data_IF_430276622405
#
_entry.id   IF_430276622405
#
_cell.length_a   1.000
_cell.length_b   1.000
_cell.length_c   1.000
_cell.angle_alpha   90.00
_cell.angle_beta   90.00
_cell.angle_gamma   90.00
#
_symmetry.space_group_name_H-M   'P 1'
#
loop_
_entity.id
_entity.type
_entity.pdbx_description
1 polymer ?
#
# COMPACT_ATOMS: atom_id res chain seq x y z
N UNK A 1 -3.10 -2.95 14.60
CA UNK A 1 -1.84 -2.31 15.21
C UNK A 1 -0.52 -2.69 14.83
N UNK A 2 -0.28 -3.90 15.41
CA UNK A 2 1.13 -4.48 15.20
C UNK A 2 1.10 -4.77 13.58
N UNK A 3 0.74 -5.14 12.84
CA UNK A 3 0.78 -4.59 11.45
C UNK A 3 1.05 -3.41 11.29
N UNK A 4 0.53 -2.17 11.49
CA UNK A 4 0.41 -1.47 11.44
C UNK A 4 2.08 -0.35 11.78
N UNK A 5 2.61 -0.74 12.89
CA UNK A 5 3.75 -0.24 13.30
C UNK A 5 4.79 -1.10 12.43
N UNK A 6 4.96 -2.52 11.66
CA UNK A 6 5.50 -3.59 11.05
C UNK A 6 6.00 -2.76 9.74
N UNK A 7 4.87 -2.07 9.39
CA UNK A 7 4.89 -1.32 8.02
C UNK A 7 4.92 -0.25 7.88
N UNK A 8 5.24 0.57 9.07
CA UNK A 8 5.85 1.75 9.34
C UNK A 8 7.37 1.29 9.47
N UNK A 9 7.65 0.46 9.96
CA UNK A 9 9.12 0.15 9.83
C UNK A 9 9.50 -0.37 8.71
N UNK A 10 8.99 -0.81 7.60
CA UNK A 10 9.87 -1.08 6.24
C UNK A 10 10.15 0.58 5.70
N UNK A 11 8.74 1.40 5.74
CA UNK A 11 8.63 2.32 4.59
C UNK A 11 9.02 4.01 5.43
N UNK A 12 9.98 3.90 6.79
CA UNK A 12 10.70 4.69 7.64
C UNK A 12 11.74 4.83 6.78
N UNK A 13 12.47 3.88 6.73
CA UNK A 13 14.13 4.20 6.06
C UNK A 13 14.27 4.41 4.21
N UNK A 14 13.26 4.08 3.78
CA UNK A 14 13.09 4.22 2.86
C UNK A 14 12.56 6.05 2.62
N UNK A 15 11.92 6.71 3.74
CA UNK A 15 11.71 8.02 3.63
C UNK A 15 12.86 8.34 4.26
N UNK A 16 13.93 7.54 4.73
CA UNK A 16 14.71 8.63 5.20
C UNK A 16 16.01 8.42 3.51
N UNK A 17 16.26 7.68 3.16
CA UNK A 17 16.58 7.73 2.02
C UNK A 17 16.66 8.22 1.25
N UNK A 18 15.51 8.74 0.51
CA UNK A 18 14.46 9.40 -0.36
C UNK A 18 14.85 11.06 0.22
N UNK A 19 14.29 11.70 1.50
CA UNK A 19 15.12 12.84 1.81
C UNK A 19 16.39 13.28 1.53
N UNK A 20 17.19 11.91 2.26
CA UNK A 20 18.79 12.01 1.55
C UNK A 20 19.23 12.98 0.69
N UNK A 21 18.72 12.04 -0.68
CA UNK A 21 18.73 12.35 -1.88
C UNK A 21 18.58 13.24 -2.80
N UNK A 22 16.97 13.54 -2.07
CA UNK A 22 16.55 14.79 -2.73
C UNK A 22 16.95 15.66 -1.86
N UNK A 23 17.84 16.14 -0.78
CA UNK A 23 18.28 17.28 -0.34
C UNK A 23 19.96 17.28 -0.57
N UNK A 24 20.51 16.52 -1.58
CA UNK A 24 21.75 15.97 -2.60
C UNK A 24 21.31 16.81 -3.84
N UNK A 25 20.00 17.19 -3.93
CA UNK A 25 19.74 17.99 -5.51
C UNK A 25 19.24 16.82 -6.33
N UNK A 26 19.28 15.83 -6.09
CA UNK A 26 18.72 14.35 -6.94
C UNK A 26 17.52 14.29 -6.79
N UNK A 27 16.71 15.08 -7.27
CA UNK A 27 15.03 15.09 -6.46
C UNK A 27 14.55 13.82 -7.36
N UNK A 28 14.72 13.59 -8.97
CA UNK A 28 14.30 12.92 -9.96
C UNK A 28 15.30 11.02 -9.44
N UNK A 29 15.74 11.23 -8.83
CA UNK A 29 16.48 10.13 -8.09
C UNK A 29 15.58 9.85 -6.87
N UNK A 30 15.32 10.79 -5.98
CA UNK A 30 14.15 10.70 -4.79
C UNK A 30 13.10 9.97 -5.10
N UNK A 31 12.20 10.30 -6.28
CA UNK A 31 11.04 9.83 -6.87
C UNK A 31 11.11 8.69 -7.23
N UNK A 32 12.24 8.18 -7.63
CA UNK A 32 12.18 7.37 -8.82
C UNK A 32 12.62 5.75 -7.52
N UNK A 33 13.51 6.09 -6.46
CA UNK A 33 13.45 5.51 -5.51
C UNK A 33 12.57 5.18 -4.51
N UNK A 34 11.73 5.82 -4.06
CA UNK A 34 10.59 6.09 -3.72
C UNK A 34 9.41 4.86 -4.45
N UNK A 35 9.18 5.26 -5.74
CA UNK A 35 8.37 4.35 -6.24
C UNK A 35 8.78 3.07 -6.67
N UNK A 36 10.17 2.69 -6.75
CA UNK A 36 10.96 1.53 -6.74
C UNK A 36 10.84 0.32 -5.50
N UNK A 37 10.66 0.82 -4.57
CA UNK A 37 10.41 0.71 -3.29
C UNK A 37 9.54 -0.34 -2.94
N UNK A 38 8.62 0.72 -3.06
CA UNK A 38 7.21 0.31 -3.16
C UNK A 38 6.86 -0.67 -4.39
N UNK A 39 7.41 -0.83 -5.33
CA UNK A 39 6.97 -1.29 -6.72
C UNK A 39 7.93 -2.93 -6.00
N UNK A 40 8.62 -2.83 -5.55
CA UNK A 40 9.78 -3.57 -4.83
C UNK A 40 8.86 -4.97 -4.26
N UNK A 41 8.13 -4.12 -2.68
CA UNK A 41 7.17 -4.85 -1.96
C UNK A 41 6.03 -5.16 -2.16
N UNK A 42 5.83 -5.16 -3.38
CA UNK A 42 4.37 -5.54 -4.00
C UNK A 42 4.96 -6.87 -4.77
N UNK A 43 6.16 -6.47 -5.77
CA UNK A 43 6.44 -8.03 -6.64
C UNK A 43 7.25 -8.99 -5.76
N UNK A 44 8.33 -8.64 -4.97
CA UNK A 44 8.84 -9.32 -4.24
C UNK A 44 8.46 -10.13 -2.44
N UNK A 45 8.12 -8.29 -1.86
CA UNK A 45 7.91 -8.69 -0.54
C UNK A 45 6.07 -9.45 -0.32
N UNK A 46 5.57 -9.74 -0.95
CA UNK A 46 4.18 -10.45 -1.31
C UNK A 46 4.35 -11.75 -1.57
N UNK A 47 5.24 -12.12 -2.61
CA UNK A 47 5.18 -13.48 -3.20
C UNK A 47 6.04 -14.13 -2.23
N UNK A 48 7.31 -13.81 -1.71
CA UNK A 48 8.43 -14.26 -1.21
C UNK A 48 8.04 -15.11 0.31
N UNK A 49 6.71 -14.36 0.72
CA UNK A 49 6.65 -15.49 2.19
C UNK A 49 5.54 -16.37 1.56
N UNK A 50 4.62 -16.15 0.74
CA UNK A 50 3.52 -17.02 -0.02
C UNK A 50 4.88 -18.00 -0.69
N UNK A 51 5.86 -17.83 -1.66
CA UNK A 51 6.20 -19.30 -2.52
C UNK A 51 7.57 -19.77 -0.38
N UNK A 52 8.01 -19.33 -0.47
CA UNK A 52 8.63 -19.73 0.67
C UNK A 52 7.70 -20.66 1.73
N UNK A 53 6.26 -20.40 2.20
CA UNK A 53 5.51 -21.11 3.09
C UNK A 53 4.93 -22.46 1.83
N UNK A 54 4.60 -22.24 0.56
CA UNK A 54 4.34 -23.39 -0.32
C UNK A 54 6.13 -24.04 -0.58
N UNK A 55 7.13 -23.78 -0.35
CA UNK A 55 8.42 -24.65 -0.54
C UNK A 55 8.20 -25.15 0.70
N UNK A 56 8.45 -24.33 1.52
CA UNK A 56 7.71 -25.58 3.39
C UNK A 56 7.03 -26.42 3.22
N UNK A 57 5.89 -26.36 2.85
CA UNK A 57 4.89 -27.10 2.89
C UNK A 57 5.21 -28.06 1.69
N UNK A 58 5.73 -27.50 0.57
CA UNK A 58 6.38 -28.97 -0.26
C UNK A 58 6.92 -30.04 0.03
N UNK A 59 8.22 -29.70 1.00
CA UNK A 59 9.04 -29.78 1.64
C UNK A 59 8.52 -31.25 2.68
N UNK A 60 7.42 -30.93 4.01
CA UNK A 60 7.30 -30.97 4.39
C UNK A 60 5.69 -32.23 4.42
N UNK A 61 5.09 -31.64 3.23
CA UNK A 61 3.86 -32.79 3.32
C UNK A 61 3.98 -33.67 2.27
N UNK A 62 5.69 -34.15 2.17
CA UNK A 62 5.26 -35.38 1.17
C UNK A 62 5.36 -36.72 2.26
N UNK A 63 5.14 -36.44 3.35
CA UNK A 63 4.66 -37.47 4.67
C UNK A 63 3.69 -37.47 4.95
N UNK A 64 2.31 -36.17 4.54
CA UNK A 64 1.20 -36.19 5.04
C UNK A 64 0.00 -35.44 4.15
N UNK A 65 -0.48 -35.91 3.68
CA UNK A 65 -1.85 -35.74 2.18
C UNK A 65 -2.99 -34.38 3.55
N UNK A 66 -2.54 -33.08 2.79
CA UNK A 66 -3.80 -32.13 2.49
C UNK A 66 -4.77 -32.42 3.34
N UNK A 67 -4.29 -30.93 4.19
CA UNK A 67 -6.11 -30.09 4.54
C UNK A 67 -6.11 -29.23 4.00
N UNK A 68 -6.37 -29.05 2.47
CA UNK A 68 -6.44 -27.18 1.99
C UNK A 68 -7.96 -27.20 2.98
N UNK A 69 -7.73 -26.45 3.74
CA UNK A 69 -8.82 -25.90 4.20
C UNK A 69 -8.90 -24.78 3.51
N UNK A 70 -9.87 -24.23 3.05
CA UNK A 70 -10.17 -23.33 2.25
C UNK A 70 -10.62 -21.69 3.44
N UNK A 71 -9.46 -21.09 3.58
CA UNK A 71 -9.82 -19.63 4.19
C UNK A 71 -11.11 -19.16 3.85
N UNK A 72 -12.19 -18.83 4.65
CA UNK A 72 -12.98 -17.79 3.78
C UNK A 72 -12.74 -16.60 4.50
N UNK A 73 -12.60 -15.89 2.86
CA UNK A 73 -12.68 -14.52 3.08
C UNK A 73 -13.72 -13.82 3.31
N UNK A 74 -13.66 -13.02 4.67
CA UNK A 74 -14.81 -12.23 4.62
C UNK A 74 -14.89 -10.41 4.46
N UNK A 75 -15.30 -10.81 2.96
CA UNK A 75 -15.69 -9.54 2.16
C UNK A 75 -16.64 -8.14 2.65
N UNK A 76 -16.54 -8.19 3.30
CA UNK A 76 -17.76 -6.76 3.65
C UNK A 76 -16.64 -5.75 4.24
N UNK A 77 -15.44 -5.39 4.42
CA UNK A 77 -14.54 -4.58 4.61
C UNK A 77 -13.05 -4.45 3.64
N UNK A 78 -13.00 -5.93 2.30
CA UNK A 78 -11.94 -5.94 1.77
C UNK A 78 -12.35 -5.00 0.11
N UNK A 79 -13.77 -5.40 -0.08
CA UNK A 79 -13.81 -4.29 -1.21
C UNK A 79 -13.43 -2.57 -0.86
N UNK A 80 -14.38 -2.25 -0.11
CA UNK A 80 -13.59 -0.63 0.57
C UNK A 80 -12.21 -0.32 0.46
N UNK A 81 -12.11 -1.49 1.18
CA UNK A 81 -10.39 -1.31 1.40
C UNK A 81 -9.78 -1.00 -0.57
N UNK A 82 -9.68 -1.81 -1.43
CA UNK A 82 -9.43 -2.02 -2.48
C UNK A 82 -9.62 -0.89 -3.16
N UNK A 83 -11.37 -0.97 -2.95
CA UNK A 83 -11.58 1.03 -3.67
C UNK A 83 -11.10 1.49 -3.42
N UNK A 84 -10.47 1.88 -1.92
CA UNK A 84 -9.83 3.32 -1.36
C UNK A 84 -8.46 3.31 -2.01
N UNK A 85 -7.71 1.91 -2.46
CA UNK A 85 -6.57 2.05 -2.59
C UNK A 85 -6.40 2.31 -4.13
N UNK A 86 -7.37 2.44 -4.76
CA UNK A 86 -7.94 2.01 -6.40
C UNK A 86 -8.31 3.71 -6.32
N UNK A 87 -8.61 4.56 -5.41
CA UNK A 87 -9.07 5.74 -5.72
C UNK A 87 -7.99 6.57 -5.38
N UNK A 88 -6.95 6.32 -4.35
CA UNK A 88 -5.95 7.00 -3.62
C UNK A 88 -4.84 7.08 -4.90
N UNK A 89 -4.66 5.97 -5.62
CA UNK A 89 -3.77 5.91 -6.81
C UNK A 89 -4.12 6.88 -7.90
N UNK A 90 -5.29 7.09 -8.16
CA UNK A 90 -6.23 7.40 -9.19
C UNK A 90 -5.50 9.46 -8.45
N UNK A 91 -5.92 9.72 -7.95
CA UNK A 91 -5.70 10.79 -7.22
C UNK A 91 -4.13 11.44 -7.37
N UNK A 92 -3.12 10.18 -7.10
CA UNK A 92 -1.81 10.30 -6.81
C UNK A 92 -1.59 10.80 -8.82
N UNK A 93 -1.98 10.01 -9.61
CA UNK A 93 -1.71 9.93 -10.98
C UNK A 93 -2.15 11.40 -11.75
N UNK A 94 -3.30 11.92 -11.22
CA UNK A 94 -4.22 12.64 -11.71
C UNK A 94 -3.25 14.25 -10.79
N UNK A 95 -2.41 13.57 -9.46
CA UNK A 95 -1.94 15.59 -8.96
C UNK A 95 -0.56 15.80 -9.87
N UNK A 96 -0.31 14.34 -9.66
CA UNK A 96 1.29 14.40 -10.66
C UNK A 96 1.03 15.37 -12.01
N UNK A 97 0.10 14.89 -12.58
CA UNK A 97 -0.02 15.62 -13.98
C UNK A 97 -0.44 17.21 -14.02
N UNK A 98 -1.01 17.41 -13.03
CA UNK A 98 -1.75 18.66 -12.32
C UNK A 98 -0.14 19.54 -12.48
N UNK A 99 0.33 18.85 -11.96
CA UNK A 99 1.85 19.25 -11.35
C UNK A 99 3.04 19.39 -12.51
N UNK A 100 2.70 19.07 -13.90
CA UNK A 100 3.34 19.22 -14.73
C UNK A 100 4.75 18.65 -14.86
N UNK A 101 4.97 17.26 -13.94
CA UNK A 101 5.92 16.98 -13.72
C UNK A 101 6.93 17.71 -13.05
N UNK A 102 7.14 18.72 -12.50
CA UNK A 102 8.33 19.92 -12.27
C UNK A 102 8.02 19.57 -10.40
N UNK A 103 8.83 19.56 -9.96
CA UNK A 103 8.89 19.23 -8.01
C UNK A 103 9.53 20.20 -7.85
N UNK A 104 7.75 21.19 -7.54
CA UNK A 104 7.83 22.54 -6.46
C UNK A 104 7.55 21.81 -5.43
N UNK A 105 7.96 23.03 -4.52
CA UNK A 105 7.63 22.92 -2.73
C UNK A 105 6.34 22.72 -2.34
N UNK A 106 5.32 23.45 -3.71
CA UNK A 106 4.26 23.66 -3.43
C UNK A 106 3.29 21.75 -4.12
N UNK A 107 3.82 21.19 -4.93
CA UNK A 107 3.27 19.68 -4.96
C UNK A 107 3.44 18.84 -4.03
N UNK A 108 4.76 19.03 -3.07
CA UNK A 108 5.05 18.22 -1.73
C UNK A 108 4.11 18.36 -0.52
N UNK A 109 3.62 19.61 -0.97
CA UNK A 109 2.34 19.87 0.31
C UNK A 109 0.85 19.89 -0.11
N UNK A 110 1.01 19.71 -1.37
CA UNK A 110 -0.45 19.57 -2.29
C UNK A 110 -0.83 17.76 -1.81
N UNK A 111 0.25 17.02 -1.94
CA UNK A 111 0.95 15.39 -1.41
C UNK A 111 0.44 15.30 0.16
N UNK A 112 1.08 16.11 0.60
CA UNK A 112 0.82 15.77 2.38
C UNK A 112 -0.60 16.41 2.89
N UNK A 113 -1.35 17.07 2.21
CA UNK A 113 -2.90 17.42 2.57
C UNK A 113 -3.62 16.28 2.15
N UNK A 114 -3.13 15.87 0.93
CA UNK A 114 -3.88 14.76 -0.02
C UNK A 114 -3.83 13.49 0.84
N UNK A 115 -2.62 13.19 1.15
CA UNK A 115 -2.38 11.84 2.33
C UNK A 115 -3.14 12.14 3.29
N UNK A 116 -3.16 13.22 3.97
CA UNK A 116 -4.01 13.31 5.60
C UNK A 116 -5.00 12.99 5.31
N UNK A 117 -5.91 14.10 4.68
CA UNK A 117 -7.33 13.77 3.89
C UNK A 117 -7.99 12.40 4.06
N UNK A 118 -7.06 11.51 2.95
CA UNK A 118 -7.48 10.00 2.44
C UNK A 118 -7.42 9.41 4.08
N UNK A 119 -6.16 9.70 4.96
CA UNK A 119 -6.49 8.94 6.05
C UNK A 119 -7.52 9.24 7.39
N UNK A 120 -7.70 10.84 7.06
CA UNK A 120 -9.06 10.74 7.88
C UNK A 120 -10.52 10.36 6.98
N UNK A 121 -10.30 10.30 5.86
CA UNK A 121 -11.56 9.30 5.03
C UNK A 121 -11.47 7.98 5.48
N UNK A 122 -10.24 7.66 5.17
CA UNK A 122 -10.55 5.91 5.72
C UNK A 122 -10.78 5.82 7.23
N UNK A 123 -10.21 6.83 8.29
CA UNK A 123 -11.05 6.08 9.56
C UNK A 123 -12.08 6.59 9.65
N UNK A 124 -12.72 7.81 9.21
CA UNK A 124 -13.85 8.20 9.03
C UNK A 124 -14.48 7.01 8.63
N UNK A 125 -14.63 5.94 7.68
CA UNK A 125 -15.41 5.17 7.17
C UNK A 125 -14.90 3.54 8.06
N UNK A 126 -13.70 3.60 8.75
CA UNK A 126 -13.38 2.35 9.88
C UNK A 126 -14.65 2.63 11.21
N UNK A 127 -14.40 4.08 11.24
CA UNK A 127 -15.08 4.29 12.34
C UNK A 127 -16.88 4.47 12.25
N UNK A 128 -17.08 3.85 11.26
CA UNK A 128 -18.49 3.46 10.68
C UNK A 128 -19.39 5.15 10.70
N UNK A 129 -18.66 6.23 10.76
CA UNK A 129 -19.33 7.25 10.47
C UNK A 129 -20.00 7.34 9.13
N UNK A 130 -19.11 6.99 8.07
CA UNK A 130 -19.77 7.42 6.70
C UNK A 130 -19.86 5.66 6.11
N UNK A 131 -20.96 5.38 5.59
CA UNK A 131 -20.83 4.38 5.27
C UNK A 131 -20.46 4.23 3.86
N UNK A 132 -19.56 2.82 3.88
CA UNK A 132 -19.47 2.57 2.46
C UNK A 132 -20.42 2.34 1.64
N UNK A 133 -19.76 3.02 0.28
CA UNK A 133 -21.13 3.00 -0.78
C UNK A 133 -20.93 1.67 -1.32
N UNK A 134 -19.66 0.97 -1.27
CA UNK A 134 -19.42 -0.32 -2.04
C UNK A 134 -19.79 -1.24 -1.54
N UNK A 135 -21.00 -1.37 -1.16
CA UNK A 135 -21.50 -2.79 -0.37
C UNK A 135 -21.87 -3.55 -1.74
N UNK A 136 -21.05 -4.61 -2.04
CA UNK A 136 -21.06 -5.85 -2.82
C UNK A 136 -22.26 -6.63 -1.96
N UNK A 137 -23.22 -6.61 -2.07
CA UNK A 137 -24.41 -7.92 -1.61
C UNK A 137 -23.64 -8.60 -2.12
N UNK A 138 -22.84 -9.94 -1.84
CA UNK A 138 -23.27 -11.14 -2.51
C UNK A 138 -24.22 -11.79 -1.53
N UNK A 139 -24.84 -12.50 -2.76
CA UNK A 139 -26.26 -13.06 -2.46
C UNK A 139 -25.90 -14.15 -2.05
#
# INVERSE_FOLDING_TARGET
MGLTVLAAGTSVPDLISSVIVARKGLGDMAVSSSIGSNLFDICVGLPIPWLLQFAIRWLTNSFSAARLDTIPVISKGLVCSVGLLFLMLIVLIVAVKICRWEMNKIFGIMMIIAYLAFCVLSVLIELGYIICPLIVACN
#
